data_IF_848683126984
#
_entry.id   IF_848683126984
#
_cell.length_a   1.000
_cell.length_b   1.000
_cell.length_c   1.000
_cell.angle_alpha   90.00
_cell.angle_beta   90.00
_cell.angle_gamma   90.00
#
_symmetry.space_group_name_H-M   'P 1'
#
loop_
_entity.id
_entity.type
_entity.pdbx_description
1 polymer ?
#
# COMPACT_ATOMS: atom_id res chain seq x y z
N UNK A 1 -22.11 -12.97 2.13
CA UNK A 1 -21.36 -14.14 0.90
C UNK A 1 -20.82 -12.46 0.12
N UNK A 2 -19.06 -12.55 0.22
CA UNK A 2 -18.28 -11.55 -0.12
C UNK A 2 -18.53 -11.18 -1.73
N UNK A 3 -19.06 -10.21 -2.37
CA UNK A 3 -19.56 -9.70 -3.99
C UNK A 3 -18.15 -9.47 -4.30
N UNK A 4 -17.13 -10.25 -5.47
CA UNK A 4 -16.42 -9.37 -5.78
C UNK A 4 -16.38 -9.12 -7.80
N UNK A 5 -15.27 -8.32 -7.95
CA UNK A 5 -14.98 -7.77 -9.04
C UNK A 5 -13.70 -8.30 -9.23
N UNK A 6 -13.22 -8.69 -10.82
CA UNK A 6 -12.46 -9.06 -11.05
C UNK A 6 -12.15 -8.37 -12.41
N UNK A 7 -10.74 -7.47 -12.30
CA UNK A 7 -10.09 -6.17 -13.25
C UNK A 7 -8.46 -7.25 -13.78
N UNK A 8 -8.88 -7.61 -14.62
CA UNK A 8 -7.23 -8.60 -15.59
C UNK A 8 -7.69 -8.60 -16.64
N UNK A 9 -6.69 -8.30 -17.64
CA UNK A 9 -6.78 -8.34 -19.20
C UNK A 9 -6.03 -9.79 -19.78
N UNK A 10 -5.46 -10.14 -18.97
CA UNK A 10 -4.80 -11.82 -19.38
C UNK A 10 -6.16 -12.99 -18.78
N UNK A 11 -6.99 -13.31 -20.10
CA UNK A 11 -7.66 -13.91 -19.85
C UNK A 11 -7.58 -15.69 -19.06
N UNK A 12 -5.94 -16.09 -19.43
CA UNK A 12 -5.99 -17.61 -18.24
C UNK A 12 -5.81 -17.01 -16.96
N UNK A 13 -5.07 -15.93 -16.40
CA UNK A 13 -5.26 -15.43 -15.12
C UNK A 13 -6.65 -14.91 -14.63
N UNK A 14 -7.56 -14.43 -15.21
CA UNK A 14 -8.64 -14.00 -15.39
C UNK A 14 -9.99 -14.99 -15.13
N UNK A 15 -9.48 -16.11 -15.43
CA UNK A 15 -9.80 -17.32 -15.47
C UNK A 15 -10.06 -18.48 -14.92
N UNK A 16 -8.51 -18.72 -14.40
CA UNK A 16 -7.89 -19.30 -12.94
C UNK A 16 -8.56 -18.55 -11.67
N UNK A 17 -8.49 -17.15 -11.47
CA UNK A 17 -8.56 -16.63 -10.50
C UNK A 17 -10.24 -16.83 -10.41
N UNK A 18 -11.03 -16.85 -11.12
CA UNK A 18 -12.75 -17.21 -11.21
C UNK A 18 -12.69 -18.21 -10.40
N UNK A 19 -11.92 -19.31 -11.38
CA UNK A 19 -12.88 -21.01 -11.07
C UNK A 19 -11.92 -21.01 -9.19
N UNK A 20 -11.01 -20.18 -8.79
CA UNK A 20 -10.72 -20.48 -7.59
C UNK A 20 -11.20 -19.85 -6.89
N UNK A 21 -12.11 -18.55 -7.21
CA UNK A 21 -12.75 -18.15 -5.79
C UNK A 21 -14.28 -18.82 -6.13
N UNK A 22 -14.39 -19.22 -7.32
CA UNK A 22 -16.02 -20.12 -7.64
C UNK A 22 -16.26 -21.11 -6.50
N UNK A 23 -14.80 -22.05 -5.80
CA UNK A 23 -14.36 -23.02 -5.21
C UNK A 23 -15.16 -22.78 -3.36
N UNK A 24 -15.29 -21.49 -2.80
CA UNK A 24 -15.64 -20.71 -2.24
C UNK A 24 -17.10 -20.84 -1.82
N UNK A 25 -17.74 -20.68 -1.11
CA UNK A 25 -19.08 -20.89 -0.64
C UNK A 25 -19.84 -19.59 0.04
N UNK A 26 -18.87 -18.74 0.61
CA UNK A 26 -18.81 -17.31 0.84
C UNK A 26 -18.82 -16.01 0.11
N UNK A 27 -17.83 -16.46 -1.26
CA UNK A 27 -17.69 -15.85 -2.30
C UNK A 27 -18.36 -15.97 -3.31
N UNK A 28 -18.98 -14.67 -4.16
CA UNK A 28 -19.22 -14.66 -5.30
C UNK A 28 -18.40 -13.50 -6.58
N UNK A 29 -18.13 -13.94 -7.56
CA UNK A 29 -17.18 -13.02 -8.89
C UNK A 29 -18.56 -12.12 -9.20
N UNK A 30 -19.10 -11.49 -9.33
CA UNK A 30 -20.43 -10.85 -9.87
C UNK A 30 -20.05 -9.78 -10.67
N UNK A 31 -18.97 -9.72 -10.99
CA UNK A 31 -18.45 -9.23 -12.25
C UNK A 31 -16.86 -9.54 -12.88
N UNK A 32 -16.82 -9.30 -14.40
CA UNK A 32 -15.53 -9.09 -14.62
C UNK A 32 -14.82 -8.25 -15.77
N UNK A 33 -14.31 -7.82 -15.81
CA UNK A 33 -13.43 -7.03 -16.95
C UNK A 33 -11.81 -7.29 -17.50
N UNK A 34 -11.53 -6.75 -18.54
CA UNK A 34 -10.29 -6.71 -18.53
C UNK A 34 -9.55 -5.86 -19.32
N UNK A 35 -10.70 -4.53 -19.15
CA UNK A 35 -10.45 -2.72 -19.39
C UNK A 35 -10.76 -2.27 -17.99
N UNK A 36 -9.61 -0.98 -17.94
CA UNK A 36 -10.40 -0.16 -16.97
C UNK A 36 -11.34 0.01 -17.34
N UNK A 37 -11.72 0.83 -18.51
CA UNK A 37 -12.72 2.00 -19.23
C UNK A 37 -14.14 0.96 -18.48
N UNK A 38 -14.29 -0.22 -19.50
CA UNK A 38 -15.49 -0.97 -18.56
C UNK A 38 -15.67 -1.48 -17.60
N UNK A 39 -14.58 -1.61 -16.58
CA UNK A 39 -14.76 -1.30 -15.16
C UNK A 39 -15.26 0.19 -14.63
N UNK A 40 -14.92 1.09 -15.18
CA UNK A 40 -15.49 2.29 -14.88
C UNK A 40 -16.39 2.92 -15.05
N UNK A 41 -17.15 2.26 -16.05
CA UNK A 41 -18.48 2.27 -16.58
C UNK A 41 -19.46 1.60 -15.90
N UNK A 42 -19.24 0.68 -15.97
CA UNK A 42 -19.95 -0.45 -14.69
C UNK A 42 -19.71 -0.10 -12.99
N UNK A 43 -19.12 0.23 -12.58
CA UNK A 43 -19.01 0.07 -10.90
C UNK A 43 -19.63 0.78 -10.76
N UNK A 44 -20.11 2.15 -11.27
CA UNK A 44 -21.20 2.79 -10.46
C UNK A 44 -22.86 2.07 -10.11
N UNK A 45 -22.84 0.91 -10.75
CA UNK A 45 -24.09 -0.04 -11.03
C UNK A 45 -23.92 -1.09 -10.33
N UNK A 46 -22.60 -1.49 -9.92
CA UNK A 46 -22.69 -2.59 -9.19
C UNK A 46 -22.44 -1.91 -7.75
N UNK A 47 -23.35 -3.20 -6.61
CA UNK A 47 -23.22 -3.48 -5.47
C UNK A 47 -22.06 -4.44 -5.37
N UNK A 48 -20.75 -3.98 -4.74
CA UNK A 48 -19.44 -5.12 -4.52
C UNK A 48 -18.35 -4.64 -3.22
N UNK A 49 -18.42 -5.62 -2.83
CA UNK A 49 -17.49 -5.44 -1.51
C UNK A 49 -15.64 -5.46 -1.57
N UNK A 50 -15.50 -6.09 -2.71
CA UNK A 50 -13.61 -6.21 -3.66
C UNK A 50 -13.83 -5.80 -4.69
N UNK A 51 -12.96 -5.43 -4.99
CA UNK A 51 -12.26 -5.16 -6.65
C UNK A 51 -10.84 -5.72 -6.79
N UNK A 52 -10.52 -6.61 -6.91
CA UNK A 52 -9.45 -7.54 -6.98
C UNK A 52 -8.98 -6.85 -8.76
N UNK A 53 -7.47 -5.96 -8.64
CA UNK A 53 -6.90 -5.66 -10.07
C UNK A 53 -5.60 -5.97 -10.02
N UNK A 54 -5.18 -5.99 -10.99
CA UNK A 54 -3.73 -6.11 -11.98
C UNK A 54 -3.54 -4.77 -11.70
N UNK A 55 -2.57 -4.43 -11.46
CA UNK A 55 -1.70 -3.54 -12.06
C UNK A 55 -0.66 -3.03 -13.62
N UNK A 56 -0.45 -4.70 -14.09
CA UNK A 56 -0.17 -4.46 -15.44
C UNK A 56 -1.13 -4.63 -16.55
N UNK A 57 -1.26 -3.46 -16.96
CA UNK A 57 -2.05 -3.52 -18.31
C UNK A 57 -1.42 -2.69 -19.25
N UNK A 58 -1.66 -3.32 -20.82
CA UNK A 58 -1.07 -3.13 -22.19
C UNK A 58 -1.41 -1.40 -22.40
N UNK A 59 -2.35 -0.99 -22.03
CA UNK A 59 -2.30 0.38 -22.47
C UNK A 59 -2.87 1.19 -21.45
N UNK A 60 -2.52 0.82 -19.71
CA UNK A 60 -3.07 1.63 -19.18
C UNK A 60 -1.71 1.14 -17.45
N UNK A 61 -1.49 2.37 -16.92
CA UNK A 61 -0.60 2.25 -15.62
C UNK A 61 -1.76 1.74 -15.01
N UNK A 62 -2.30 0.36 -14.01
CA UNK A 62 -3.12 -0.06 -13.15
C UNK A 62 -3.12 0.80 -12.30
N UNK A 63 -1.84 1.41 -11.60
CA UNK A 63 -1.73 2.03 -10.41
C UNK A 63 -2.56 3.67 -10.46
N UNK A 64 -3.09 4.11 -11.66
CA UNK A 64 -4.03 5.09 -11.79
C UNK A 64 -5.70 4.67 -11.40
N UNK A 65 -5.39 3.07 -11.86
CA UNK A 65 -7.21 2.82 -11.21
C UNK A 65 -7.36 3.07 -9.87
N UNK A 66 -5.69 3.07 -8.73
CA UNK A 66 -6.22 2.96 -7.25
C UNK A 66 -6.76 4.83 -7.29
N UNK A 67 -6.77 5.46 -8.13
CA UNK A 67 -6.75 7.04 -8.16
C UNK A 67 -8.16 7.32 -8.58
N UNK A 68 -9.18 6.68 -9.21
CA UNK A 68 -10.03 6.79 -9.92
C UNK A 68 -11.53 6.93 -8.43
N UNK A 69 -12.10 7.71 -8.69
CA UNK A 69 -12.69 8.15 -7.42
C UNK A 69 -13.77 7.04 -7.13
N UNK A 70 -14.22 5.93 -8.26
CA UNK A 70 -15.16 5.29 -8.27
C UNK A 70 -14.70 3.73 -7.73
N UNK A 71 -13.57 3.81 -8.11
CA UNK A 71 -12.58 2.83 -7.59
C UNK A 71 -12.16 2.65 -6.06
N UNK A 72 -12.32 3.58 -5.64
CA UNK A 72 -12.54 3.37 -3.96
C UNK A 72 -13.53 4.23 -3.31
N UNK A 73 -14.31 3.36 -2.91
CA UNK A 73 -15.96 3.73 -2.41
C UNK A 73 -15.60 3.32 -0.93
N UNK A 74 -15.90 4.22 0.09
CA UNK A 74 -16.55 3.02 1.47
C UNK A 74 -16.51 2.32 1.32
N UNK A 75 -17.33 1.37 0.55
CA UNK A 75 -18.19 0.15 0.12
C UNK A 75 -17.35 -0.82 -0.32
N UNK A 76 -16.31 -0.44 -1.38
CA UNK A 76 -15.55 -1.24 -1.77
C UNK A 76 -14.31 -1.36 -1.52
N UNK A 77 -13.56 -2.16 -1.18
CA UNK A 77 -11.54 -2.18 -0.78
C UNK A 77 -11.44 -3.14 -2.27
N UNK A 78 -10.26 -2.40 -2.34
CA UNK A 78 -9.46 -2.68 -3.78
C UNK A 78 -7.91 -3.78 -3.02
N UNK A 79 -8.05 -4.88 -4.01
CA UNK A 79 -6.91 -5.68 -3.75
C UNK A 79 -6.03 -5.89 -4.71
N UNK A 80 -5.09 -5.13 -4.94
CA UNK A 80 -3.60 -5.78 -6.02
C UNK A 80 -3.71 -7.01 -6.18
N UNK A 81 -3.38 -7.47 -7.39
CA UNK A 81 -2.94 -9.00 -7.88
C UNK A 81 -1.90 -8.72 -8.69
N UNK A 82 -0.92 -8.67 -8.51
CA UNK A 82 -0.12 -8.57 -9.22
C UNK A 82 1.80 -9.59 -9.29
N UNK A 83 2.07 -9.33 -10.63
CA UNK A 83 3.69 -10.66 -10.96
C UNK A 83 4.42 -9.33 -10.18
N UNK A 84 4.21 -8.45 -9.60
CA UNK A 84 5.31 -7.55 -8.85
C UNK A 84 5.05 -7.25 -7.82
N UNK A 85 6.40 -7.46 -6.58
CA UNK A 85 5.97 -7.39 -5.27
C UNK A 85 7.42 -6.35 -4.72
N UNK A 86 7.94 -5.70 -5.28
CA UNK A 86 8.98 -4.52 -5.14
C UNK A 86 8.38 -3.77 -3.86
N UNK A 87 8.49 -3.37 -3.12
CA UNK A 87 8.38 -2.90 -2.22
C UNK A 87 8.01 -1.20 -2.27
N UNK A 88 8.91 -0.93 -2.81
CA UNK A 88 8.30 0.46 -3.66
C UNK A 88 7.02 0.72 -4.08
N UNK A 89 6.90 -0.33 -5.28
CA UNK A 89 5.15 -0.57 -5.82
C UNK A 89 4.18 -0.53 -4.67
N UNK A 90 4.03 -1.68 -4.20
CA UNK A 90 3.79 -1.85 -2.80
C UNK A 90 3.16 -0.80 -1.75
N UNK A 91 3.89 -0.26 -1.36
CA UNK A 91 4.20 0.84 -0.75
C UNK A 91 3.32 2.31 -1.54
N UNK A 92 3.26 2.63 -2.76
CA UNK A 92 2.17 3.62 -3.68
C UNK A 92 1.08 3.14 -4.06
N UNK A 93 0.90 1.71 -3.98
CA UNK A 93 -0.57 0.93 -3.78
C UNK A 93 -1.68 1.57 -2.93
N UNK A 94 -0.59 0.87 -1.66
CA UNK A 94 -1.33 1.22 -0.67
C UNK A 94 -1.39 2.43 0.12
N UNK A 95 -0.46 3.47 -0.39
CA UNK A 95 -0.81 4.87 -0.05
C UNK A 95 -2.19 5.64 -1.03
N UNK A 96 -2.12 4.50 -1.92
CA UNK A 96 -3.36 5.59 -3.18
C UNK A 96 -4.45 4.85 -2.37
N UNK A 97 -4.51 3.93 -1.58
CA UNK A 97 -5.93 3.64 -0.81
C UNK A 97 -6.10 1.88 -1.20
N UNK A 98 -5.21 1.09 -1.65
CA UNK A 98 -5.09 -0.31 -2.11
C UNK A 98 -5.38 -0.89 0.07
N UNK A 99 -6.40 -1.51 -0.24
CA UNK A 99 -6.57 -2.45 1.13
C UNK A 99 -5.81 -3.42 0.89
N UNK A 100 -5.40 -4.16 0.08
CA UNK A 100 -4.52 -5.37 0.29
C UNK A 100 -3.50 -5.74 -0.90
N UNK A 101 -2.56 -6.56 -1.04
CA UNK A 101 -1.21 -6.65 -1.99
C UNK A 101 -0.97 -7.67 -1.96
N UNK A 102 -1.06 -8.57 -2.97
CA UNK A 102 -0.90 -10.07 -3.14
C UNK A 102 -0.39 -10.12 -4.16
N UNK A 103 0.90 -11.42 -4.54
CA UNK A 103 1.61 -11.36 -5.41
C UNK A 103 1.36 -12.53 -6.19
N UNK A 104 1.02 -12.95 -7.79
CA UNK A 104 0.44 -13.85 -8.19
C UNK A 104 1.06 -15.07 -8.08
N UNK A 105 2.62 -15.03 -8.00
CA UNK A 105 3.50 -16.33 -7.09
C UNK A 105 2.54 -17.20 -6.02
N UNK A 106 2.34 -16.56 -5.79
CA UNK A 106 1.87 -16.91 -3.93
C UNK A 106 0.89 -17.56 -4.12
N UNK A 107 -0.59 -18.12 -4.86
CA UNK A 107 -1.01 -19.03 -5.18
C UNK A 107 -2.55 -18.71 -4.55
N UNK A 108 -3.57 -19.87 -5.02
CA UNK A 108 -4.73 -19.13 -4.43
C UNK A 108 -5.52 -19.12 -2.88
N UNK A 109 -4.46 -20.20 -2.33
CA UNK A 109 -4.87 -19.69 -0.66
C UNK A 109 -4.48 -18.42 -0.53
N UNK A 110 -3.53 -17.77 -0.58
CA UNK A 110 -3.42 -16.47 -0.19
C UNK A 110 -3.89 -15.14 -0.80
N UNK A 111 -4.73 -15.58 -1.95
CA UNK A 111 -5.56 -14.19 -2.56
C UNK A 111 -7.04 -14.45 -1.65
N UNK A 112 -7.55 -16.21 -1.13
CA UNK A 112 -8.65 -16.06 -0.29
C UNK A 112 -8.98 -15.28 1.41
N UNK A 113 -7.47 -15.89 1.78
CA UNK A 113 -6.84 -14.94 3.08
C UNK A 113 -7.36 -14.09 3.23
N UNK A 114 -6.47 -13.01 1.81
CA UNK A 114 -6.46 -11.73 1.41
C UNK A 114 -7.85 -10.68 1.46
N UNK A 115 -9.06 -11.76 0.48
CA UNK A 115 -10.30 -11.41 0.78
C UNK A 115 -11.29 -11.32 2.00
N UNK A 116 -10.77 -11.96 2.80
CA UNK A 116 -11.27 -12.54 4.16
C UNK A 116 -10.92 -11.22 4.99
N UNK A 117 -9.25 -10.98 4.77
CA UNK A 117 -8.81 -10.01 5.66
C UNK A 117 -9.36 -8.56 5.71
N UNK A 118 -9.52 -8.47 4.32
CA UNK A 118 -9.63 -7.16 3.58
C UNK A 118 -11.18 -6.84 3.72
N UNK A 119 -11.78 -7.76 3.33
CA UNK A 119 -13.59 -7.86 3.38
C UNK A 119 -13.75 -7.35 5.06
N UNK A 120 -13.27 -7.95 6.06
CA UNK A 120 -13.43 -7.61 7.25
C UNK A 120 -12.61 -5.93 7.80
N UNK A 121 -12.11 -5.64 6.74
CA UNK A 121 -11.31 -3.91 7.02
C UNK A 121 -9.82 -4.05 7.84
N UNK A 122 -9.44 -4.92 7.37
CA UNK A 122 -7.80 -5.16 7.85
C UNK A 122 -7.18 -5.33 6.60
N UNK A 123 -5.98 -4.50 6.46
CA UNK A 123 -4.98 -4.58 5.34
C UNK A 123 -4.47 -5.93 5.29
N UNK A 124 -4.10 -6.18 4.22
CA UNK A 124 -3.40 -7.51 3.72
C UNK A 124 -2.48 -7.28 3.14
N UNK A 125 -1.09 -7.64 3.23
CA UNK A 125 0.60 -7.65 2.54
C UNK A 125 0.73 -9.03 2.81
N UNK A 126 1.18 -9.92 1.63
CA UNK A 126 1.77 -11.08 1.90
C UNK A 126 3.22 -11.33 2.77
N UNK A 127 3.76 -11.78 3.32
CA UNK A 127 5.35 -12.33 4.20
C UNK A 127 5.95 -11.97 3.41
N UNK A 128 6.70 -12.04 2.69
CA UNK A 128 7.49 -11.49 1.94
C UNK A 128 7.52 -9.92 1.86
N UNK A 129 6.19 -9.81 1.16
CA UNK A 129 6.23 -8.26 1.03
C UNK A 129 5.95 -7.31 1.75
N UNK A 130 5.55 -7.82 2.95
CA UNK A 130 5.40 -7.04 4.08
C UNK A 130 7.06 -6.87 5.00
N UNK A 131 7.78 -8.27 4.62
CA UNK A 131 9.07 -7.91 5.47
C UNK A 131 9.99 -7.07 4.50
N UNK A 132 9.74 -7.04 3.08
CA UNK A 132 10.20 -5.34 1.97
C UNK A 132 10.07 -4.53 2.69
N UNK A 133 8.59 -4.46 3.08
CA UNK A 133 8.57 -2.93 3.26
C UNK A 133 8.87 -2.79 4.53
N UNK A 134 8.80 -3.69 5.32
CA UNK A 134 9.40 -3.08 6.77
C UNK A 134 10.95 -3.02 6.90
N UNK A 135 11.49 -3.48 5.84
CA UNK A 135 12.97 -2.95 5.43
C UNK A 135 13.41 -1.68 4.95
N UNK A 136 12.47 -1.51 4.07
CA UNK A 136 12.64 -0.23 3.52
C UNK A 136 12.44 1.26 4.14
N UNK A 137 11.33 0.81 5.46
CA UNK A 137 11.46 2.00 6.25
C UNK A 137 12.58 1.97 7.32
N UNK A 138 13.39 3.39 7.31
CA UNK A 138 14.62 3.52 7.63
C UNK A 138 14.59 2.97 9.40
N UNK A 139 14.91 2.34 10.22
CA UNK A 139 15.07 1.66 10.97
C UNK A 139 15.06 2.81 12.01
N UNK A 140 14.42 3.67 12.89
CA UNK A 140 15.01 5.02 13.79
C UNK A 140 14.60 4.97 15.06
N UNK A 141 15.76 4.78 16.01
CA UNK A 141 15.58 4.73 17.07
C UNK A 141 14.70 5.41 17.90
N UNK A 142 14.19 5.35 19.14
CA UNK A 142 13.41 6.14 19.31
C UNK A 142 13.95 7.49 20.21
N UNK A 143 15.14 7.84 20.20
CA UNK A 143 15.84 8.75 20.21
C UNK A 143 15.85 9.47 19.21
N UNK A 144 16.12 9.14 18.23
CA UNK A 144 15.54 9.94 16.69
C UNK A 144 14.32 10.02 16.36
N UNK A 145 13.43 9.51 16.15
CA UNK A 145 12.29 9.85 16.74
C UNK A 145 12.08 11.11 17.27
N UNK A 146 12.44 11.29 18.56
CA UNK A 146 12.01 12.32 19.68
C UNK A 146 12.46 13.62 18.74
N UNK A 147 14.05 13.45 18.21
CA UNK A 147 14.88 14.37 17.45
C UNK A 147 14.17 14.52 16.12
N UNK A 148 13.76 13.71 15.45
CA UNK A 148 12.75 13.91 13.86
C UNK A 148 11.71 14.71 13.92
N UNK A 149 10.85 14.49 15.23
CA UNK A 149 9.60 15.72 15.29
C UNK A 149 10.09 16.76 16.12
N UNK A 150 10.94 17.18 17.00
CA UNK A 150 10.95 18.34 17.48
C UNK A 150 11.78 19.32 15.99
N UNK A 151 12.94 18.52 14.88
CA UNK A 151 13.12 19.04 13.64
C UNK A 151 12.10 19.44 12.79
N UNK A 152 10.96 18.79 12.91
CA UNK A 152 10.31 19.08 11.46
C UNK A 152 8.79 20.18 11.99
N UNK A 153 9.34 20.01 13.33
CA UNK A 153 8.14 21.74 14.18
C UNK A 153 9.05 22.79 13.76
N UNK A 154 10.37 22.03 13.09
CA UNK A 154 11.16 23.97 13.15
C UNK A 154 12.33 24.12 14.33
N UNK A 155 12.08 23.59 15.66
CA UNK A 155 12.87 23.52 16.75
C UNK A 155 14.29 23.61 16.38
N UNK A 156 15.01 24.51 16.94
CA UNK A 156 16.81 24.50 17.02
C UNK A 156 17.26 23.79 17.73
N UNK A 157 18.31 23.82 17.15
CA UNK A 157 19.33 22.48 17.65
C UNK A 157 19.44 22.75 19.23
N UNK A 158 19.69 23.87 19.75
CA UNK A 158 19.59 24.50 21.27
C UNK A 158 18.49 24.23 21.90
N UNK A 159 17.13 24.43 21.16
CA UNK A 159 16.01 24.28 21.78
C UNK A 159 15.88 22.72 22.47
N UNK A 160 16.47 21.93 21.27
CA UNK A 160 16.10 20.50 20.69
C UNK A 160 16.76 20.00 22.02
N UNK A 161 18.40 20.05 21.93
CA UNK A 161 18.73 20.11 23.38
C UNK A 161 18.36 20.19 24.65
N UNK A 162 18.07 21.50 25.01
CA UNK A 162 17.22 21.49 26.11
C UNK A 162 16.72 21.30 26.53
N UNK A 163 15.14 20.34 25.48
CA UNK A 163 13.93 19.73 25.85
C UNK A 163 14.21 18.55 25.99
N UNK A 164 15.46 17.45 25.27
CA UNK A 164 15.63 16.10 25.31
C UNK A 164 16.84 15.77 26.64
N UNK A 165 17.57 16.90 26.83
CA UNK A 165 18.33 16.49 27.69
C UNK A 165 19.98 16.46 27.41
N UNK A 166 19.97 16.53 26.26
CA UNK A 166 21.58 16.41 25.25
C UNK A 166 21.99 17.34 24.70
N UNK A 167 23.23 17.55 24.32
CA UNK A 167 23.74 18.35 24.46
C UNK A 167 23.69 18.64 22.24
N UNK A 168 23.74 19.87 22.00
CA UNK A 168 23.12 20.24 20.59
C UNK A 168 23.91 19.69 19.66
N UNK A 169 25.37 19.51 19.60
CA UNK A 169 26.21 18.71 19.16
C UNK A 169 25.64 17.10 18.82
N UNK A 170 25.34 16.78 20.10
CA UNK A 170 24.59 15.10 20.04
C UNK A 170 23.29 15.25 18.80
N UNK A 171 22.42 16.32 19.24
CA UNK A 171 21.43 16.87 18.31
C UNK A 171 21.72 17.14 16.59
N UNK A 172 23.00 17.56 16.15
CA UNK A 172 23.78 17.17 14.81
C UNK A 172 24.04 15.80 14.75
N UNK A 173 24.24 15.33 15.67
CA UNK A 173 24.62 13.95 15.12
C UNK A 173 23.47 13.23 14.94
N UNK A 174 22.57 13.13 15.69
CA UNK A 174 21.05 12.50 15.16
C UNK A 174 20.85 12.97 13.83
N UNK A 175 20.32 14.28 13.35
CA UNK A 175 19.95 14.72 12.63
C UNK A 175 20.67 14.12 11.04
N UNK A 176 22.12 14.35 11.35
CA UNK A 176 23.51 13.57 10.58
C UNK A 176 22.54 11.75 9.87
N UNK A 177 22.59 11.44 11.20
CA UNK A 177 22.11 9.88 11.08
C UNK A 177 20.42 9.54 10.19
N UNK A 178 19.66 10.60 10.82
CA UNK A 178 17.86 10.82 9.91
C UNK A 178 18.87 10.97 8.78
N UNK A 179 19.12 12.28 8.40
CA UNK A 179 19.38 12.29 6.88
C UNK A 179 19.96 11.22 6.04
N UNK A 180 21.03 10.90 6.50
CA UNK A 180 21.66 9.65 5.94
C UNK A 180 20.51 8.14 5.49
N UNK A 181 20.13 7.59 6.98
CA UNK A 181 18.95 6.73 7.35
C UNK A 181 17.70 7.11 6.14
N UNK A 182 17.21 8.32 5.60
CA UNK A 182 16.34 8.76 5.04
C UNK A 182 16.72 8.78 3.31
N UNK A 183 17.97 9.07 3.27
CA UNK A 183 18.93 9.14 2.09
C UNK A 183 18.25 10.64 1.37
N UNK A 184 18.00 11.76 2.56
CA UNK A 184 17.21 12.92 2.18
C UNK A 184 18.54 14.10 2.25
N UNK A 185 18.77 14.85 1.39
CA UNK A 185 19.55 16.41 1.47
C UNK A 185 19.15 17.29 2.07
N UNK A 186 17.81 17.73 2.22
CA UNK A 186 17.43 19.01 3.01
C UNK A 186 16.43 18.25 3.99
N UNK A 187 16.65 19.20 5.33
CA UNK A 187 14.81 19.14 6.25
C UNK A 187 13.81 18.91 5.22
N UNK A 188 13.05 19.53 4.79
CA UNK A 188 12.23 19.69 4.16
C UNK A 188 12.28 18.01 2.95
N UNK A 189 13.25 17.52 2.38
CA UNK A 189 12.99 16.23 1.68
C UNK A 189 13.14 15.35 3.09
N UNK A 190 13.70 15.33 4.23
CA UNK A 190 13.55 14.09 5.36
C UNK A 190 12.31 14.53 6.01
N UNK A 191 11.48 15.69 6.46
CA UNK A 191 9.83 15.74 6.69
C UNK A 191 9.15 15.15 5.47
N UNK A 192 9.39 15.42 3.97
CA UNK A 192 8.05 14.12 3.18
C UNK A 192 8.55 12.73 3.40
N UNK A 193 9.62 12.35 3.55
CA UNK A 193 10.12 10.91 3.43
C UNK A 193 9.47 10.28 4.88
N UNK A 194 9.91 11.07 5.57
CA UNK A 194 9.80 10.66 6.87
C UNK A 194 8.01 10.54 7.16
N UNK A 195 7.38 11.00 6.40
CA UNK A 195 5.63 11.21 6.59
C UNK A 195 5.59 9.72 5.78
N UNK A 196 5.93 9.71 4.40
CA UNK A 196 5.94 8.28 3.74
C UNK A 196 6.20 7.31 4.22
N UNK A 197 7.22 6.95 5.22
CA UNK A 197 7.59 5.65 5.82
C UNK A 197 6.67 5.65 7.41
N UNK A 198 5.54 6.87 7.10
CA UNK A 198 4.50 6.75 8.62
C UNK A 198 5.13 6.93 9.97
N UNK A 199 5.89 7.73 9.89
CA UNK A 199 6.39 8.78 11.05
C UNK A 199 5.88 9.86 11.21
#
# INVERSE_FOLDING_TARGET
MIRIILLEDHAIVREGVRFLLDQETDMSVIAEFDSPEQLFDALPGLDTDILITDLDFEKFKGIEILQHPSAITSKCRTIVLSMHGEAHLVKRAMDLGAFGYVTKSRGARELVLAIHQVHNGHFYLTEDIRNQVVTMSPHITKREREVLMLLLNGETAKAIGAQLGISDKTVYIHRASLMEKFSAKTLIELGHKAREAGI
#
